data_IF_350975358549
#
_entry.id   IF_350975358549
#
_cell.length_a   1.000
_cell.length_b   1.000
_cell.length_c   1.000
_cell.angle_alpha   90.00
_cell.angle_beta   90.00
_cell.angle_gamma   90.00
#
_symmetry.space_group_name_H-M   'P 1'
#
loop_
_entity.id
_entity.type
_entity.pdbx_description
1 polymer ?
#
# COMPACT_ATOMS: atom_id res chain seq x y z
N UNK A 1 -11.60 7.43 14.87
CA UNK A 1 -12.16 8.10 16.15
C UNK A 1 -13.67 8.67 15.95
N UNK A 2 -13.98 9.47 14.54
CA UNK A 2 -15.17 10.27 14.26
C UNK A 2 -16.45 9.10 14.65
N UNK A 3 -16.69 7.63 14.42
CA UNK A 3 -17.66 6.99 14.24
C UNK A 3 -18.17 7.05 15.94
N UNK A 4 -16.64 6.44 16.32
CA UNK A 4 -16.55 5.94 17.80
C UNK A 4 -17.23 7.13 18.89
N UNK A 5 -16.81 7.91 18.25
CA UNK A 5 -17.12 9.36 19.13
C UNK A 5 -18.55 10.11 18.58
N UNK A 6 -18.88 10.37 17.38
CA UNK A 6 -20.11 11.31 16.50
C UNK A 6 -21.22 10.37 15.92
N UNK A 7 -21.04 8.97 15.39
CA UNK A 7 -21.84 8.14 15.05
C UNK A 7 -22.91 7.52 15.76
N UNK A 8 -24.08 7.12 15.35
CA UNK A 8 -25.57 6.81 15.80
C UNK A 8 -25.44 5.34 16.05
N UNK A 9 -25.56 4.67 17.07
CA UNK A 9 -26.20 3.29 17.81
C UNK A 9 -26.89 2.99 16.63
N UNK A 10 -26.49 1.69 16.25
CA UNK A 10 -27.59 0.98 14.77
C UNK A 10 -27.01 1.37 13.79
N UNK A 11 -25.90 2.45 13.34
CA UNK A 11 -26.12 2.82 11.69
C UNK A 11 -24.65 2.28 11.64
N UNK A 12 -24.58 1.84 10.08
CA UNK A 12 -23.38 0.96 9.54
C UNK A 12 -22.91 2.27 8.58
N UNK A 13 -21.99 2.79 8.97
CA UNK A 13 -21.03 3.58 8.19
C UNK A 13 -19.79 3.01 7.09
N UNK A 14 -19.77 2.97 5.58
CA UNK A 14 -18.91 2.31 4.65
C UNK A 14 -17.90 3.32 5.00
N UNK A 15 -16.25 2.93 4.92
CA UNK A 15 -15.43 3.89 4.64
C UNK A 15 -14.35 3.62 3.51
N UNK A 16 -13.77 4.72 2.57
CA UNK A 16 -13.15 5.06 1.74
C UNK A 16 -12.66 5.92 1.30
N UNK A 17 -11.24 6.09 0.60
CA UNK A 17 -10.62 7.15 -0.25
C UNK A 17 -11.55 7.43 -1.40
N UNK A 18 -11.78 6.84 -2.07
CA UNK A 18 -12.46 7.15 -3.50
C UNK A 18 -11.38 6.91 -4.26
N UNK A 19 -10.57 5.65 -4.38
CA UNK A 19 -9.44 5.48 -4.74
C UNK A 19 -9.55 4.37 -5.28
N UNK A 20 -9.98 3.82 -6.39
CA UNK A 20 -10.28 2.73 -7.77
C UNK A 20 -9.02 2.27 -8.58
N UNK A 21 -8.52 1.15 -7.81
CA UNK A 21 -7.19 1.15 -8.82
C UNK A 21 -7.02 -0.47 -9.21
N UNK A 22 -6.40 -0.05 -10.33
CA UNK A 22 -6.23 -2.12 -10.67
C UNK A 22 -4.87 -2.69 -10.01
N UNK A 23 -4.58 -3.42 -9.72
CA UNK A 23 -4.01 -4.63 -8.97
C UNK A 23 -2.39 -4.13 -9.75
N UNK A 24 -2.31 -4.13 -11.30
CA UNK A 24 -0.70 -3.99 -11.78
C UNK A 24 -0.78 -2.65 -11.94
N UNK A 25 -1.85 -1.35 -11.80
CA UNK A 25 -1.38 -0.06 -11.44
C UNK A 25 -0.64 0.38 -10.39
N UNK A 26 -1.28 -0.43 -9.16
CA UNK A 26 -0.85 -0.59 -8.01
C UNK A 26 0.87 -0.86 -7.80
N UNK A 27 1.01 -2.19 -8.53
CA UNK A 27 2.34 -2.54 -8.55
C UNK A 27 3.13 -2.06 -9.30
N UNK A 28 2.94 -1.55 -10.42
CA UNK A 28 3.62 -0.02 -11.23
C UNK A 28 3.85 1.01 -10.24
N UNK A 29 3.29 1.55 -10.05
CA UNK A 29 3.62 2.46 -9.10
C UNK A 29 4.68 2.04 -7.63
N UNK A 30 4.30 0.98 -7.18
CA UNK A 30 5.23 0.72 -6.26
C UNK A 30 6.61 0.52 -6.63
N UNK A 31 6.48 -0.54 -8.07
CA UNK A 31 7.82 -0.90 -8.37
C UNK A 31 8.72 1.14 -8.51
N UNK A 32 7.79 1.67 -9.27
CA UNK A 32 8.43 3.03 -9.67
C UNK A 32 8.92 4.22 -8.31
N UNK A 33 8.08 3.74 -7.29
CA UNK A 33 8.40 4.39 -6.16
C UNK A 33 9.65 3.73 -4.99
N UNK A 34 9.91 2.34 -5.39
CA UNK A 34 10.80 1.58 -5.34
C UNK A 34 12.24 2.20 -5.81
N UNK A 35 11.96 2.18 -7.42
CA UNK A 35 13.41 3.08 -7.82
C UNK A 35 13.75 4.35 -7.81
N UNK A 36 12.68 5.10 -8.02
CA UNK A 36 13.20 6.17 -6.91
C UNK A 36 13.62 6.09 -5.69
N UNK A 37 13.67 5.40 -4.53
CA UNK A 37 13.94 4.92 -3.41
C UNK A 37 15.69 4.85 -3.85
N UNK A 38 16.04 3.85 -4.52
CA UNK A 38 17.28 3.44 -4.87
C UNK A 38 17.74 4.67 -5.59
N UNK A 39 17.42 5.74 -6.40
CA UNK A 39 18.02 6.56 -7.40
C UNK A 39 18.41 7.61 -5.77
N UNK A 40 17.47 7.98 -5.02
CA UNK A 40 17.92 9.07 -4.42
C UNK A 40 18.88 8.33 -2.72
N UNK A 41 18.64 7.41 -2.75
CA UNK A 41 19.77 6.47 -1.45
C UNK A 41 20.37 5.61 -2.15
N UNK A 42 21.86 5.59 -2.24
CA UNK A 42 22.76 4.82 -2.43
C UNK A 42 23.32 3.74 -1.60
N UNK A 43 22.76 4.02 -0.68
CA UNK A 43 23.10 3.23 0.63
C UNK A 43 21.88 1.69 0.01
N UNK A 44 20.66 1.61 -0.30
CA UNK A 44 19.99 0.93 -0.22
C UNK A 44 20.68 -0.77 -1.21
N UNK A 45 21.47 0.19 -2.51
CA UNK A 45 22.00 -0.54 -3.20
C UNK A 45 22.81 -2.04 -2.62
N UNK A 46 23.81 -1.06 -1.15
CA UNK A 46 24.39 -2.13 -0.25
C UNK A 46 23.34 -2.91 0.63
N UNK A 47 22.48 -2.15 1.15
CA UNK A 47 21.79 -2.79 1.86
C UNK A 47 20.63 -4.32 1.28
N UNK A 48 19.93 -4.16 0.19
CA UNK A 48 19.68 -4.61 -1.03
C UNK A 48 19.88 -5.19 -2.10
N UNK A 49 21.31 -5.93 -1.93
CA UNK A 49 22.22 -6.69 -2.79
C UNK A 49 21.32 -7.23 -4.07
N UNK A 50 20.38 -8.05 -3.81
CA UNK A 50 19.43 -8.83 -4.86
C UNK A 50 18.25 -8.15 -5.23
N UNK A 51 18.13 -6.97 -4.88
CA UNK A 51 17.16 -6.20 -5.77
C UNK A 51 18.00 -5.63 -7.17
N UNK A 52 16.52 -5.68 -7.77
CA UNK A 52 17.46 -5.33 -9.83
C UNK A 52 17.75 -3.61 -9.43
N UNK A 53 17.15 -3.14 -8.90
CA UNK A 53 17.92 -1.78 -8.94
C UNK A 53 18.92 -1.34 -8.34
N UNK A 54 19.71 -2.21 -7.23
CA UNK A 54 20.87 -2.14 -6.80
C UNK A 54 21.79 -2.27 -8.34
N UNK A 55 21.31 -2.68 -9.12
CA UNK A 55 22.02 -2.96 -10.67
C UNK A 55 21.91 -2.22 -12.00
N UNK A 56 20.78 -1.60 -11.13
CA UNK A 56 20.26 -0.24 -12.26
C UNK A 56 19.49 -1.08 -13.10
N UNK A 57 18.43 -1.66 -13.14
CA UNK A 57 17.56 -2.56 -13.49
C UNK A 57 16.04 -2.16 -12.74
N UNK A 58 15.21 -1.99 -13.85
CA UNK A 58 14.00 -1.10 -13.15
C UNK A 58 13.40 -2.54 -12.40
N UNK A 59 12.52 -2.58 -11.16
CA UNK A 59 11.75 -2.91 -10.15
C UNK A 59 10.65 -3.58 -11.34
N UNK A 60 10.03 -3.08 -11.73
CA UNK A 60 9.44 -3.54 -12.81
C UNK A 60 9.26 -4.86 -13.81
N UNK A 61 10.91 -4.83 -14.11
CA UNK A 61 11.09 -6.38 -14.80
C UNK A 61 10.91 -7.77 -13.46
N UNK A 62 10.15 -7.64 -12.55
CA UNK A 62 9.77 -8.35 -11.62
C UNK A 62 8.32 -9.00 -11.74
N UNK A 63 7.64 -7.96 -12.74
CA UNK A 63 6.60 -8.35 -12.64
C UNK A 63 6.57 -9.80 -13.66
N UNK A 64 5.52 -10.62 -13.57
CA UNK A 64 5.15 -11.93 -13.80
C UNK A 64 3.42 -12.61 -13.66
N UNK A 65 3.30 -12.51 -14.90
CA UNK A 65 1.95 -12.86 -14.82
C UNK A 65 1.45 -14.51 -14.81
N UNK A 66 0.38 -14.42 -13.36
CA UNK A 66 0.54 -15.81 -12.93
C UNK A 66 -0.85 -16.24 -13.26
N UNK A 67 -1.40 -17.33 -13.12
CA UNK A 67 -2.73 -17.86 -13.25
C UNK A 67 -3.88 -17.16 -12.80
N UNK A 68 -4.71 -16.87 -12.16
CA UNK A 68 -5.59 -16.07 -11.91
C UNK A 68 -6.50 -16.98 -10.55
N UNK A 69 -6.76 -15.86 -10.10
CA UNK A 69 -7.83 -16.97 -8.78
C UNK A 69 -8.76 -17.47 -9.14
N UNK A 70 -9.25 -18.63 -8.99
CA UNK A 70 -10.75 -18.90 -9.34
C UNK A 70 -11.74 -18.47 -8.14
N UNK A 71 -12.65 -17.33 -8.60
CA UNK A 71 -13.50 -16.97 -8.16
C UNK A 71 -13.11 -15.61 -7.77
N UNK A 72 -12.14 -14.79 -8.31
CA UNK A 72 -11.70 -13.73 -8.08
C UNK A 72 -12.94 -12.05 -9.16
N UNK A 73 -12.81 -11.49 -7.37
CA UNK A 73 -13.82 -10.60 -7.36
C UNK A 73 -13.21 -9.38 -7.81
N UNK A 74 -13.17 -8.44 -9.40
CA UNK A 74 -12.53 -8.05 -10.16
C UNK A 74 -12.32 -6.72 -9.85
N UNK A 75 -13.84 -5.98 -9.19
CA UNK A 75 -13.84 -4.58 -8.99
C UNK A 75 -14.42 -4.69 -7.48
N UNK A 76 -13.87 -3.67 -6.36
CA UNK A 76 -14.68 -3.42 -5.21
C UNK A 76 -14.30 -1.51 -6.00
N UNK A 77 -15.76 -1.17 -5.07
CA UNK A 77 -15.43 0.05 -5.02
C UNK A 77 -16.88 0.59 -3.98
N UNK A 78 -16.33 1.81 -3.12
CA UNK A 78 -16.89 1.97 -1.67
C UNK A 78 -17.42 3.14 -2.06
N UNK A 79 -19.08 3.53 -1.61
CA UNK A 79 -19.49 4.82 -1.72
C UNK A 79 -19.54 5.36 -0.01
N UNK A 80 -18.42 6.55 0.13
CA UNK A 80 -18.61 6.71 1.56
C UNK A 80 -19.73 7.95 2.09
N UNK A 81 -20.37 8.15 0.82
CA UNK A 81 -21.31 9.63 1.18
C UNK A 81 -22.10 9.65 2.62
N UNK A 82 -22.34 8.39 2.94
CA UNK A 82 -22.82 8.77 4.04
C UNK A 82 -22.14 9.11 5.59
N UNK A 83 -20.79 8.67 6.01
CA UNK A 83 -19.97 9.19 6.44
C UNK A 83 -19.16 10.41 6.02
N UNK A 84 -18.95 10.80 4.86
CA UNK A 84 -18.71 12.26 4.94
C UNK A 84 -19.77 13.27 4.96
N UNK A 85 -20.97 13.03 4.25
CA UNK A 85 -22.03 13.64 4.83
C UNK A 85 -22.43 13.89 6.25
N UNK A 86 -22.62 13.08 7.32
CA UNK A 86 -23.09 13.17 8.61
C UNK A 86 -22.16 13.11 9.66
N UNK A 87 -20.62 12.96 9.37
CA UNK A 87 -19.84 12.90 10.22
C UNK A 87 -18.71 13.98 9.99
N UNK A 88 -18.43 14.04 8.86
CA UNK A 88 -17.66 15.04 7.90
C UNK A 88 -16.35 14.18 7.64
N UNK A 89 -16.45 13.36 7.55
CA UNK A 89 -15.52 12.37 7.47
C UNK A 89 -14.70 12.89 5.26
N UNK A 90 -13.31 12.72 5.49
CA UNK A 90 -12.25 12.51 4.82
C UNK A 90 -11.07 12.09 4.79
N UNK A 91 -10.52 11.21 3.44
CA UNK A 91 -9.24 10.99 3.22
C UNK A 91 -8.16 12.00 3.89
N UNK A 92 -7.18 11.92 4.11
CA UNK A 92 -6.09 12.64 4.37
C UNK A 92 -5.09 12.90 3.22
N UNK A 93 -4.86 11.43 2.90
CA UNK A 93 -3.92 10.69 1.80
C UNK A 93 -4.70 10.67 0.34
N UNK A 94 -3.65 11.03 -0.22
CA UNK A 94 -4.33 10.21 -1.79
C UNK A 94 -3.53 8.94 -2.14
N UNK A 95 -3.71 8.46 -2.98
CA UNK A 95 -3.04 6.84 -3.29
C UNK A 95 -1.36 7.05 -2.96
N UNK A 96 -1.16 7.95 -3.97
CA UNK A 96 0.27 8.34 -4.43
C UNK A 96 1.25 8.90 -3.39
N UNK A 97 0.49 9.36 -2.30
CA UNK A 97 1.06 9.86 -1.12
C UNK A 97 1.02 9.33 0.20
N UNK A 98 0.02 7.63 0.00
CA UNK A 98 -0.23 6.98 0.79
C UNK A 98 0.81 5.64 0.68
N UNK A 99 0.95 5.71 -1.06
CA UNK A 99 2.06 4.41 -1.37
C UNK A 99 3.45 4.79 -0.91
N UNK A 100 4.18 6.34 -1.41
CA UNK A 100 5.15 6.65 -0.86
C UNK A 100 5.78 6.49 0.51
N UNK A 101 4.67 6.95 1.54
CA UNK A 101 4.94 7.24 3.01
C UNK A 101 4.76 5.39 3.19
N UNK A 102 4.00 4.37 2.52
CA UNK A 102 4.17 2.60 3.14
C UNK A 102 5.15 2.27 2.37
N UNK A 103 5.76 2.90 1.08
CA UNK A 103 7.44 2.62 0.68
C UNK A 103 8.43 2.51 1.72
N UNK A 104 8.34 4.14 2.11
CA UNK A 104 9.24 4.67 3.22
C UNK A 104 9.22 4.06 4.54
N UNK A 105 8.48 3.70 4.79
CA UNK A 105 7.77 2.92 6.21
C UNK A 105 8.69 1.88 6.00
N UNK A 106 7.95 1.22 4.91
CA UNK A 106 8.89 -0.30 5.14
C UNK A 106 10.38 -0.32 4.95
N UNK A 107 11.11 0.62 4.39
CA UNK A 107 12.41 0.68 4.42
C UNK A 107 13.03 1.12 5.56
N UNK A 108 12.63 2.11 6.50
CA UNK A 108 12.86 2.59 7.49
C UNK A 108 12.61 1.26 9.01
N UNK A 109 11.32 0.03 8.78
CA UNK A 109 11.22 -0.68 9.73
C UNK A 109 11.74 -2.09 9.02
N UNK A 110 12.74 -2.42 8.72
CA UNK A 110 13.28 -2.99 8.59
C UNK A 110 13.40 -4.45 9.63
N UNK A 111 13.97 -4.22 10.64
CA UNK A 111 13.60 -5.12 12.00
C UNK A 111 12.44 -5.51 12.37
N UNK A 112 11.59 -4.64 12.15
CA UNK A 112 9.52 -5.43 12.02
C UNK A 112 9.49 -6.39 11.03
N UNK A 113 9.52 -6.27 10.08
CA UNK A 113 8.99 -7.12 8.44
C UNK A 113 10.39 -8.66 9.03
N UNK A 114 11.71 -8.12 9.05
CA UNK A 114 11.94 -9.19 9.44
C UNK A 114 11.82 -10.24 10.32
N UNK A 115 11.45 -9.77 11.63
CA UNK A 115 10.59 -11.09 12.92
C UNK A 115 9.79 -11.48 12.12
N UNK A 116 9.03 -11.07 11.03
CA UNK A 116 8.10 -11.55 10.65
C UNK A 116 8.48 -13.10 9.68
N UNK A 117 9.10 -12.55 9.00
CA UNK A 117 9.87 -13.45 7.91
C UNK A 117 10.66 -14.89 8.54
N UNK A 118 11.28 -14.72 9.39
CA UNK A 118 11.84 -15.66 10.42
C UNK A 118 11.33 -16.31 11.48
N UNK A 119 10.01 -15.94 11.28
CA UNK A 119 8.72 -16.92 12.14
C UNK A 119 9.28 -16.84 13.95
N UNK A 120 9.76 -15.60 14.06
CA UNK A 120 9.93 -15.21 15.53
C UNK A 120 8.31 -14.47 15.74
N UNK A 121 7.81 -13.68 14.57
CA UNK A 121 6.36 -13.65 15.09
C UNK A 121 5.34 -14.41 15.29
N UNK A 122 4.97 -14.66 16.24
CA UNK A 122 4.26 -15.60 16.79
C UNK A 122 2.71 -14.52 17.48
N UNK A 123 1.58 -14.86 16.75
CA UNK A 123 0.53 -14.21 17.05
C UNK A 123 -0.17 -15.04 18.72
#
# INVERSE_FOLDING_TARGET
DLIINKGRVGECYNIGGNNEWANVDTVRLLCKLVDESFARDSQLAQRFPASPCASGAPAESLITYVEDRAGHDTRYAIDAGKITGELGYQPQEDFDSGMLKTVQWYLDNEPWWQAILDGSYRL
#
